data_IF_281521791999
#
_entry.id   IF_281521791999
#
_cell.length_a   1.000
_cell.length_b   1.000
_cell.length_c   1.000
_cell.angle_alpha   90.00
_cell.angle_beta   90.00
_cell.angle_gamma   90.00
#
_symmetry.space_group_name_H-M   'P 1'
#
loop_
_entity.id
_entity.type
_entity.pdbx_description
1 polymer ?
#
# COMPACT_ATOMS: atom_id res chain seq x y z
N UNK A 1 14.33 -23.31 0.51
CA UNK A 1 13.22 -23.06 0.12
C UNK A 1 12.73 -22.63 -1.08
N UNK A 2 11.56 -22.57 -1.77
CA UNK A 2 11.42 -21.69 -2.47
C UNK A 2 11.16 -20.47 -2.80
N UNK A 3 11.60 -19.42 -3.67
CA UNK A 3 11.91 -17.94 -3.74
C UNK A 3 11.86 -17.87 -5.23
N UNK A 4 11.26 -16.36 -5.22
CA UNK A 4 11.32 -15.61 -6.37
C UNK A 4 12.61 -14.20 -6.36
N UNK A 5 13.84 -14.48 -7.86
CA UNK A 5 13.97 -13.70 -7.69
C UNK A 5 13.87 -12.95 -9.04
N UNK A 6 14.48 -12.02 -9.08
CA UNK A 6 15.15 -10.74 -10.38
C UNK A 6 16.35 -10.83 -10.61
N UNK A 7 17.09 -11.26 -11.82
CA UNK A 7 18.41 -10.97 -12.07
C UNK A 7 18.43 -9.91 -12.74
N UNK A 8 17.75 -9.49 -13.83
CA UNK A 8 17.65 -8.69 -14.04
C UNK A 8 16.62 -7.71 -14.02
N UNK A 9 16.57 -6.18 -14.36
CA UNK A 9 14.85 -5.29 -14.25
C UNK A 9 14.25 -5.71 -15.38
N UNK A 10 12.99 -5.66 -15.61
CA UNK A 10 12.36 -5.43 -16.92
C UNK A 10 10.87 -6.14 -16.28
N UNK A 11 10.33 -6.79 -17.43
CA UNK A 11 8.95 -7.45 -17.42
C UNK A 11 8.48 -7.93 -16.48
N UNK A 12 7.55 -8.49 -16.27
CA UNK A 12 6.97 -10.04 -14.83
C UNK A 12 7.45 -11.44 -15.37
N UNK A 13 7.78 -11.59 -17.08
CA UNK A 13 8.64 -12.48 -17.56
C UNK A 13 9.94 -12.72 -16.37
N UNK A 14 10.73 -11.79 -16.18
CA UNK A 14 11.63 -11.58 -15.65
C UNK A 14 11.99 -12.26 -13.87
N UNK A 15 10.82 -12.53 -13.40
CA UNK A 15 10.48 -12.88 -12.05
C UNK A 15 11.19 -14.38 -12.24
N UNK A 16 11.72 -15.05 -11.35
CA UNK A 16 12.51 -16.31 -11.78
C UNK A 16 11.73 -17.16 -10.21
N UNK A 17 11.25 -18.01 -9.94
CA UNK A 17 11.17 -19.11 -9.07
C UNK A 17 11.80 -20.23 -8.82
N UNK A 18 12.88 -20.40 -8.23
CA UNK A 18 13.89 -20.92 -7.62
C UNK A 18 13.93 -21.75 -6.48
N UNK A 19 14.40 -22.49 -6.00
CA UNK A 19 14.66 -23.62 -5.22
C UNK A 19 16.39 -22.37 -4.54
N UNK A 20 16.57 -22.36 -3.56
CA UNK A 20 17.35 -21.57 -2.96
C UNK A 20 17.50 -22.25 -1.42
N UNK A 21 18.83 -22.12 -0.89
CA UNK A 21 19.21 -22.38 0.39
C UNK A 21 18.69 -21.42 1.52
N UNK A 22 18.22 -22.26 2.51
CA UNK A 22 17.67 -21.11 3.48
C UNK A 22 18.85 -21.44 4.62
N UNK A 23 19.27 -20.44 5.00
CA UNK A 23 20.52 -19.96 5.40
C UNK A 23 19.81 -19.77 7.47
N UNK A 24 20.80 -20.30 8.31
CA UNK A 24 20.47 -20.06 9.58
C UNK A 24 20.17 -18.99 9.48
N UNK A 25 19.50 -18.55 10.76
CA UNK A 25 19.38 -16.70 10.75
C UNK A 25 20.34 -15.85 11.90
N UNK A 26 20.42 -15.03 11.74
CA UNK A 26 21.21 -14.13 12.36
C UNK A 26 20.61 -13.85 13.73
N UNK A 27 21.87 -13.35 15.11
CA UNK A 27 21.49 -12.97 16.15
C UNK A 27 20.14 -12.47 16.29
N UNK A 28 20.08 -11.45 15.70
CA UNK A 28 19.08 -10.41 15.72
C UNK A 28 17.59 -11.00 14.60
N UNK A 29 17.84 -12.12 14.20
CA UNK A 29 16.88 -12.61 13.17
C UNK A 29 16.00 -13.52 13.67
N UNK A 30 15.00 -13.64 13.22
CA UNK A 30 13.45 -14.96 13.18
C UNK A 30 13.63 -15.61 11.61
N UNK A 31 13.52 -17.29 11.50
CA UNK A 31 12.86 -17.84 10.62
C UNK A 31 11.42 -17.49 10.49
N UNK A 32 11.15 -16.89 9.70
CA UNK A 32 9.32 -17.05 9.20
C UNK A 32 9.24 -18.04 8.08
N UNK A 33 8.08 -18.70 8.32
CA UNK A 33 7.47 -19.84 7.08
C UNK A 33 6.28 -18.67 6.81
N UNK A 34 6.13 -18.30 5.51
CA UNK A 34 5.38 -17.65 5.30
C UNK A 34 3.85 -18.32 5.05
N UNK A 35 2.78 -17.71 5.56
CA UNK A 35 1.78 -18.31 5.30
C UNK A 35 0.88 -17.98 3.97
N UNK A 36 1.23 -16.10 4.11
CA UNK A 36 0.22 -15.41 3.05
C UNK A 36 1.40 -14.35 2.79
N UNK A 37 1.54 -13.74 1.54
CA UNK A 37 2.68 -12.74 0.92
C UNK A 37 1.57 -11.59 0.03
N UNK A 38 1.47 -10.39 0.63
CA UNK A 38 0.68 -9.29 -0.21
C UNK A 38 1.83 -9.32 -1.56
N UNK A 39 0.73 -8.89 -2.59
CA UNK A 39 1.46 -7.71 -3.79
C UNK A 39 0.98 -6.56 -3.62
N UNK A 40 1.75 -5.98 -4.06
CA UNK A 40 1.93 -4.25 -3.79
C UNK A 40 2.94 -4.20 -4.84
N UNK A 41 2.11 -2.24 -5.62
CA UNK A 41 2.87 -1.94 -6.60
C UNK A 41 4.06 -1.29 -6.56
N UNK A 42 4.87 -0.83 -5.24
CA UNK A 42 6.01 -1.22 -4.89
C UNK A 42 6.95 -2.57 -5.46
N UNK A 43 6.57 -3.94 -5.37
CA UNK A 43 6.61 -4.58 -6.47
C UNK A 43 7.24 -4.44 -7.72
N UNK A 44 6.12 -3.79 -8.15
CA UNK A 44 6.64 -3.70 -9.73
C UNK A 44 7.63 -2.91 -9.83
N UNK A 45 7.91 -1.29 -9.16
CA UNK A 45 8.74 -0.84 -9.07
C UNK A 45 10.53 -1.35 -8.72
N UNK A 46 10.30 -2.13 -7.81
CA UNK A 46 11.64 -2.76 -7.69
C UNK A 46 11.94 -3.48 -8.86
N UNK A 47 10.79 -4.04 -9.39
CA UNK A 47 11.29 -5.31 -10.82
C UNK A 47 11.27 -5.20 -11.84
N UNK A 48 11.04 -3.48 -12.10
CA UNK A 48 10.96 -2.67 -13.62
C UNK A 48 12.29 -1.80 -13.57
N UNK A 49 13.11 -1.50 -12.19
CA UNK A 49 13.72 -0.83 -12.10
C UNK A 49 13.57 0.35 -11.74
N UNK A 50 12.76 1.16 -11.84
CA UNK A 50 12.24 2.44 -11.21
C UNK A 50 12.52 2.37 -9.59
N UNK A 51 12.73 1.62 -9.06
CA UNK A 51 13.43 1.52 -7.45
C UNK A 51 14.55 0.44 -7.74
N UNK A 52 15.60 1.53 -8.06
CA UNK A 52 17.04 0.59 -7.98
C UNK A 52 17.49 -0.41 -7.33
N UNK A 53 17.50 -1.64 -7.65
CA UNK A 53 18.33 -2.82 -6.62
C UNK A 53 19.61 -3.41 -7.11
N UNK A 54 20.24 -3.59 -6.17
CA UNK A 54 21.47 -4.71 -6.68
C UNK A 54 20.95 -5.64 -7.10
N UNK A 55 21.33 -6.05 -8.06
CA UNK A 55 20.51 -7.44 -8.69
C UNK A 55 22.13 -8.47 -8.95
N UNK A 56 21.43 -10.05 -8.57
CA UNK A 56 20.40 -10.57 -8.50
C UNK A 56 19.85 -10.40 -7.06
N UNK A 57 18.43 -10.23 -7.26
CA UNK A 57 17.90 -9.77 -5.74
C UNK A 57 16.74 -10.30 -5.85
N UNK A 58 16.50 -10.83 -4.06
CA UNK A 58 14.93 -11.56 -3.71
C UNK A 58 14.17 -10.23 -3.97
N UNK A 59 12.75 -10.06 -3.88
CA UNK A 59 11.40 -9.67 -4.27
C UNK A 59 10.23 -9.38 -3.23
N UNK A 60 9.73 -8.36 -3.18
CA UNK A 60 8.49 -8.98 -2.26
C UNK A 60 8.92 -8.28 -1.54
N UNK A 61 7.86 -7.00 -0.83
CA UNK A 61 8.22 -6.53 0.53
C UNK A 61 7.25 -6.99 1.69
N UNK A 62 6.21 -7.57 1.99
CA UNK A 62 5.16 -7.90 2.50
C UNK A 62 4.91 -9.18 2.86
N UNK A 63 4.25 -10.10 4.21
CA UNK A 63 4.22 -11.21 3.68
C UNK A 63 3.69 -11.17 5.95
N UNK A 64 3.06 -12.60 5.79
CA UNK A 64 2.64 -13.06 6.84
C UNK A 64 2.87 -14.60 7.15
N UNK A 65 3.27 -15.04 8.35
CA UNK A 65 3.71 -16.26 8.51
C UNK A 65 3.76 -16.41 10.02
N UNK A 66 4.21 -17.95 10.23
CA UNK A 66 4.70 -18.41 12.07
C UNK A 66 6.34 -18.06 11.77
N UNK A 67 6.82 -18.00 12.90
CA UNK A 67 8.22 -18.04 13.30
C UNK A 67 8.59 -19.62 13.63
N UNK A 68 9.32 -19.84 12.92
CA UNK A 68 9.94 -21.31 12.92
C UNK A 68 11.32 -21.29 13.72
N UNK A 69 12.26 -20.45 14.03
CA UNK A 69 13.73 -20.52 14.57
C UNK A 69 13.76 -18.91 14.98
N UNK A 70 14.55 -18.56 15.96
CA UNK A 70 14.77 -17.78 16.34
C UNK A 70 16.16 -17.62 16.97
N UNK A 71 16.65 -16.84 16.36
CA UNK A 71 18.45 -15.70 16.60
C UNK A 71 18.78 -16.21 18.09
N UNK A 72 19.81 -16.06 18.20
CA UNK A 72 20.41 -15.71 19.77
C UNK A 72 19.70 -14.91 20.77
N UNK A 73 19.85 -13.90 20.35
CA UNK A 73 19.80 -12.39 20.63
C UNK A 73 18.50 -11.96 20.80
N UNK A 74 17.25 -13.06 19.93
CA UNK A 74 15.96 -12.32 19.88
C UNK A 74 15.17 -13.24 21.08
N UNK A 75 14.66 -12.06 21.82
CA UNK A 75 14.02 -12.30 23.55
C UNK A 75 12.12 -11.89 22.90
N UNK A 76 11.56 -11.00 22.22
CA UNK A 76 10.55 -10.49 22.23
C UNK A 76 9.20 -11.26 21.10
N UNK A 77 10.00 -12.52 20.41
CA UNK A 77 9.33 -13.37 20.01
C UNK A 77 10.04 -14.53 20.35
N UNK A 78 9.38 -15.91 19.71
CA UNK A 78 9.18 -17.49 19.75
C UNK A 78 8.79 -18.08 19.02
N UNK A 79 9.28 -19.38 18.39
CA UNK A 79 8.71 -20.21 17.68
C UNK A 79 7.43 -20.45 18.33
N UNK A 80 6.65 -20.42 17.03
CA UNK A 80 4.95 -20.34 17.05
C UNK A 80 4.79 -19.40 17.18
N UNK A 81 4.68 -17.96 17.14
CA UNK A 81 4.38 -16.46 17.13
C UNK A 81 3.62 -16.48 15.56
N UNK A 82 2.92 -15.64 15.69
CA UNK A 82 2.21 -15.02 14.34
C UNK A 82 2.74 -13.83 13.74
N UNK A 83 3.67 -13.32 12.86
CA UNK A 83 3.49 -12.27 12.71
C UNK A 83 3.14 -11.72 11.40
N UNK A 84 3.82 -10.52 11.60
CA UNK A 84 3.49 -10.18 10.11
C UNK A 84 4.28 -8.98 9.54
N UNK A 85 4.84 -8.43 8.35
CA UNK A 85 6.41 -7.50 8.04
C UNK A 85 5.67 -6.79 6.98
N UNK A 86 6.29 -5.37 6.53
CA UNK A 86 6.38 -4.87 5.37
C UNK A 86 7.20 -3.73 5.07
N UNK A 87 8.52 -4.22 5.64
CA UNK A 87 9.48 -3.28 5.14
C UNK A 87 10.56 -4.08 4.60
N UNK A 88 12.16 -3.17 4.53
CA UNK A 88 13.28 -4.08 4.06
C UNK A 88 13.69 -4.94 5.14
N UNK A 89 14.66 -6.03 4.77
CA UNK A 89 14.88 -6.50 3.78
C UNK A 89 13.87 -7.42 2.82
N UNK A 90 13.99 -6.64 1.03
CA UNK A 90 13.43 -7.39 0.18
C UNK A 90 13.39 -9.17 0.29
N UNK A 91 12.41 -9.95 -0.48
CA UNK A 91 12.15 -11.67 -0.23
C UNK A 91 10.65 -12.10 0.25
N UNK A 92 9.86 -11.08 0.36
CA UNK A 92 8.56 -12.12 1.05
C UNK A 92 8.42 -12.73 -0.20
N UNK A 93 8.41 -12.85 -1.14
CA UNK A 93 8.10 -13.77 -2.58
C UNK A 93 8.73 -15.36 -2.13
N UNK A 94 8.59 -15.77 -0.97
CA UNK A 94 9.21 -17.09 -0.89
C UNK A 94 8.64 -17.61 0.20
N UNK A 95 8.59 -19.16 0.12
CA UNK A 95 8.09 -19.95 1.32
C UNK A 95 8.71 -19.65 2.69
N UNK A 96 9.70 -19.56 2.93
CA UNK A 96 10.32 -18.96 4.07
C UNK A 96 11.36 -18.28 4.13
N UNK A 97 12.07 -17.37 4.99
CA UNK A 97 12.69 -16.23 4.97
C UNK A 97 13.44 -16.06 6.07
N UNK A 98 14.42 -15.70 6.39
CA UNK A 98 15.26 -15.19 7.62
C UNK A 98 14.53 -13.33 7.49
N UNK A 99 14.37 -12.74 8.46
CA UNK A 99 13.78 -11.51 8.84
C UNK A 99 14.66 -10.58 10.59
N UNK A 100 14.86 -9.67 10.68
CA UNK A 100 15.34 -8.67 11.44
C UNK A 100 13.88 -8.55 12.14
N UNK A 101 13.90 -8.71 13.33
CA UNK A 101 13.15 -8.23 14.89
C UNK A 101 12.64 -7.26 14.47
N UNK A 102 13.65 -6.71 14.75
CA UNK A 102 13.38 -4.92 14.44
C UNK A 102 12.46 -4.33 13.74
N UNK A 103 11.84 -4.92 12.31
CA UNK A 103 10.90 -4.37 11.34
C UNK A 103 9.41 -5.66 11.34
N UNK A 104 9.27 -6.23 12.64
CA UNK A 104 8.50 -7.64 12.70
C UNK A 104 7.70 -7.18 13.44
N UNK A 105 5.84 -7.65 13.37
CA UNK A 105 4.97 -7.59 14.10
C UNK A 105 4.29 -8.45 14.74
N UNK A 106 3.72 -8.61 15.98
CA UNK A 106 2.76 -9.61 16.02
C UNK A 106 1.16 -9.36 15.92
N UNK A 107 0.56 -10.60 14.92
CA UNK A 107 -0.81 -10.72 14.39
C UNK A 107 -1.13 -11.02 15.30
N UNK A 108 -2.32 -10.12 16.41
CA UNK A 108 -3.59 -10.54 17.34
C UNK A 108 -4.31 -11.78 16.62
N UNK A 109 -4.70 -12.84 17.32
CA UNK A 109 -5.05 -13.65 17.05
C UNK A 109 -6.74 -13.36 16.35
N UNK A 110 -7.46 -12.52 16.59
CA UNK A 110 -8.84 -11.55 15.94
C UNK A 110 -8.29 -11.25 14.36
N UNK A 111 -6.92 -11.66 13.92
CA UNK A 111 -6.69 -11.53 12.29
C UNK A 111 -6.27 -12.50 12.18
N UNK A 112 -6.89 -13.04 10.89
CA UNK A 112 -6.10 -14.13 9.86
C UNK A 112 -4.65 -13.77 9.39
N UNK A 113 -4.12 -14.63 9.01
CA UNK A 113 -2.89 -14.29 8.43
C UNK A 113 -2.60 -14.07 6.97
N UNK A 114 -4.29 -14.45 6.15
CA UNK A 114 -4.08 -13.81 4.81
C UNK A 114 -4.44 -12.27 5.11
N UNK A 115 -5.45 -12.11 5.73
CA UNK A 115 -5.93 -10.51 5.93
C UNK A 115 -4.70 -10.10 6.60
N UNK A 116 -3.63 -10.19 7.47
CA UNK A 116 -3.01 -9.40 7.78
C UNK A 116 -1.45 -9.37 6.97
N UNK A 117 -1.49 -10.15 5.97
CA UNK A 117 -0.77 -9.91 4.84
C UNK A 117 -0.53 -9.24 4.02
N UNK A 118 -1.87 -8.31 3.90
CA UNK A 118 -2.78 -7.44 2.92
C UNK A 118 -2.94 -6.47 3.73
N UNK A 119 -2.73 -6.30 4.60
CA UNK A 119 -3.13 -5.14 5.92
C UNK A 119 -1.75 -4.38 6.01
N UNK A 120 -1.14 -4.98 6.42
CA UNK A 120 0.46 -4.17 6.80
C UNK A 120 0.82 -2.63 5.60
N UNK A 121 1.53 -3.20 4.30
CA UNK A 121 1.73 -1.94 3.51
C UNK A 121 0.41 -0.85 3.17
N UNK A 122 -0.73 -1.59 3.03
CA UNK A 122 -1.80 -0.94 2.31
C UNK A 122 -2.38 -0.14 3.95
N UNK A 123 -2.67 -0.93 4.81
CA UNK A 123 -2.96 0.08 6.10
C UNK A 123 -2.03 0.75 6.87
N UNK A 124 -1.06 0.66 7.30
CA UNK A 124 -0.32 1.63 7.21
C UNK A 124 0.06 2.50 6.67
N UNK A 125 0.08 2.59 5.27
CA UNK A 125 0.30 3.39 4.64
C UNK A 125 -1.46 4.52 4.24
N UNK A 126 -2.49 3.79 4.56
CA UNK A 126 -3.76 4.55 5.69
C UNK A 126 -3.65 5.52 6.54
N UNK A 127 -3.43 4.40 7.27
CA UNK A 127 -2.57 5.48 9.02
C UNK A 127 -1.85 6.59 8.66
N UNK A 128 -0.31 6.45 8.28
CA UNK A 128 0.35 7.94 7.87
C UNK A 128 -0.49 8.84 6.91
N UNK A 129 -1.18 8.53 6.06
CA UNK A 129 -1.80 9.71 5.49
C UNK A 129 -2.94 10.17 6.08
N UNK A 130 -3.69 9.29 7.00
CA UNK A 130 -4.86 9.97 7.49
C UNK A 130 -4.13 10.75 8.71
N UNK A 131 -3.60 10.53 9.39
CA UNK A 131 -2.84 10.77 10.41
C UNK A 131 -1.78 11.52 11.02
N UNK A 132 -0.51 11.58 10.01
CA UNK A 132 0.56 12.55 10.34
C UNK A 132 0.62 12.61 8.91
N UNK A 133 0.11 12.35 7.70
CA UNK A 133 1.06 13.43 6.82
C UNK A 133 0.20 14.67 6.80
N UNK A 134 -1.66 14.20 6.46
CA UNK A 134 -2.11 14.90 6.59
C UNK A 134 -3.63 15.01 8.11
N UNK A 135 -3.49 15.34 8.81
CA UNK A 135 -4.64 14.16 9.91
C UNK A 135 -5.67 15.21 9.90
N UNK A 136 -6.67 14.09 9.09
CA UNK A 136 -7.81 15.02 8.50
C UNK A 136 -8.72 15.06 9.62
N UNK A 137 -9.86 15.50 9.64
CA UNK A 137 -10.93 16.20 10.42
C UNK A 137 -12.54 16.03 9.87
N UNK A 138 -13.10 15.99 10.81
CA UNK A 138 -14.85 15.26 10.54
C UNK A 138 -14.97 16.32 9.63
N UNK A 139 -16.18 16.03 8.80
CA UNK A 139 -16.30 16.75 8.05
C UNK A 139 -15.83 17.69 7.08
N UNK A 140 -14.75 16.88 6.46
CA UNK A 140 -13.72 17.34 5.49
C UNK A 140 -14.21 16.81 4.53
N UNK A 141 -13.83 17.25 3.07
CA UNK A 141 -14.33 16.87 2.00
C UNK A 141 -12.83 16.36 1.18
N UNK A 142 -12.31 15.00 1.21
CA UNK A 142 -11.13 14.85 0.87
C UNK A 142 -11.09 13.84 -0.27
N UNK A 143 -10.17 14.06 -1.54
CA UNK A 143 -10.44 12.79 -2.69
C UNK A 143 -8.88 12.09 -2.66
N UNK A 144 -9.23 10.86 -2.82
CA UNK A 144 -8.26 10.31 -2.97
C UNK A 144 -8.43 8.96 -4.69
N UNK A 145 -7.48 9.32 -5.23
CA UNK A 145 -7.57 8.58 -6.58
C UNK A 145 -6.93 7.25 -6.40
N UNK A 146 -7.50 6.38 -6.99
CA UNK A 146 -7.80 4.72 -7.04
C UNK A 146 -8.46 4.02 -6.08
N UNK A 147 -9.60 4.65 -5.81
CA UNK A 147 -10.65 3.98 -4.98
C UNK A 147 -11.01 2.75 -4.47
N UNK A 148 -10.99 1.93 -5.83
CA UNK A 148 -11.30 0.92 -5.40
C UNK A 148 -9.82 -0.12 -5.78
N UNK A 149 -8.59 0.22 -5.23
CA UNK A 149 -7.45 -0.06 -5.31
C UNK A 149 -7.17 -1.08 -3.92
N UNK A 150 -5.84 -1.36 -3.78
CA UNK A 150 -6.48 -1.83 -2.50
C UNK A 150 -5.90 -0.90 -1.24
N UNK A 151 -5.18 0.18 -1.59
CA UNK A 151 -5.10 1.19 -0.85
C UNK A 151 -6.30 1.72 -0.10
N UNK A 152 -7.07 2.02 -1.43
CA UNK A 152 -8.54 2.83 -1.24
C UNK A 152 -9.21 2.09 -1.01
N UNK A 153 -9.98 0.60 -1.10
CA UNK A 153 -10.71 0.13 0.01
C UNK A 153 -10.62 0.32 1.17
N UNK A 154 -9.38 0.14 1.98
CA UNK A 154 -9.08 0.74 3.21
C UNK A 154 -9.14 2.20 3.60
N UNK A 155 -8.64 2.70 3.00
CA UNK A 155 -8.43 3.79 2.80
C UNK A 155 -10.14 4.80 2.99
N UNK A 156 -11.25 4.69 2.44
CA UNK A 156 -12.07 4.65 2.35
C UNK A 156 -12.77 4.54 3.54
N UNK A 157 -12.92 3.17 3.94
CA UNK A 157 -13.55 2.91 5.21
C UNK A 157 -12.66 3.44 6.32
N UNK A 158 -11.90 3.66 6.65
CA UNK A 158 -11.42 4.27 7.58
C UNK A 158 -11.58 5.93 7.84
N UNK A 159 -11.45 6.30 6.39
CA UNK A 159 -11.54 8.30 6.19
C UNK A 159 -13.23 8.39 6.38
N UNK A 160 -14.29 7.47 6.76
CA UNK A 160 -15.46 7.38 6.31
C UNK A 160 -15.56 7.25 8.17
N UNK A 161 -14.91 6.29 8.59
CA UNK A 161 -15.02 6.08 10.16
C UNK A 161 -14.71 7.41 11.11
N UNK A 162 -13.57 8.18 10.42
CA UNK A 162 -13.26 9.61 11.05
C UNK A 162 -14.40 10.80 10.55
N UNK A 163 -15.15 10.13 9.83
CA UNK A 163 -16.48 11.42 9.33
C UNK A 163 -15.97 12.41 8.41
N UNK A 164 -15.41 11.84 7.67
CA UNK A 164 -14.84 12.64 6.31
C UNK A 164 -15.95 12.47 4.99
N UNK A 165 -15.99 13.55 4.55
CA UNK A 165 -16.84 13.41 3.32
C UNK A 165 -15.69 12.52 2.33
N UNK A 166 -15.78 11.37 1.53
CA UNK A 166 -14.86 10.87 0.69
C UNK A 166 -15.05 10.65 -0.29
N UNK A 167 -14.67 11.67 -1.23
CA UNK A 167 -14.13 12.07 -3.04
C UNK A 167 -13.21 10.67 -3.07
N UNK A 168 -14.10 9.84 -4.42
CA UNK A 168 -12.97 9.21 -4.65
C UNK A 168 -13.39 8.65 -6.66
N UNK A 169 -11.96 8.22 -6.69
CA UNK A 169 -11.81 8.18 -8.40
C UNK A 169 -11.78 7.42 -8.53
N UNK A 170 -11.91 6.45 -9.87
CA UNK A 170 -12.25 4.96 -10.55
C UNK A 170 -11.74 5.30 -12.03
N UNK A 171 -10.95 3.68 -12.57
CA UNK A 171 -10.79 4.00 -13.88
C UNK A 171 -12.06 3.12 -14.79
N UNK A 172 -13.27 2.65 -14.18
CA UNK A 172 -14.15 2.43 -14.59
C UNK A 172 -15.44 2.34 -13.78
N UNK A 173 -16.78 2.05 -14.74
CA UNK A 173 -18.17 2.04 -13.66
C UNK A 173 -18.12 0.68 -13.12
N UNK A 174 -17.89 -0.23 -13.48
CA UNK A 174 -17.69 -1.81 -12.75
C UNK A 174 -16.62 -1.50 -11.58
N UNK A 175 -16.01 -0.65 -11.48
CA UNK A 175 -15.26 -0.62 -9.59
C UNK A 175 -16.10 0.74 -9.27
N UNK A 176 -17.25 1.61 -9.40
CA UNK A 176 -18.03 2.56 -9.07
C UNK A 176 -18.69 1.90 -7.63
N UNK A 177 -19.35 1.12 -7.94
CA UNK A 177 -19.67 0.45 -6.82
C UNK A 177 -19.11 -0.22 -5.56
N UNK A 178 -17.75 -0.97 -6.18
CA UNK A 178 -17.60 -1.40 -4.83
C UNK A 178 -16.61 -0.40 -4.33
N UNK A 179 -16.28 1.07 -5.19
CA UNK A 179 -15.28 2.33 -3.64
C UNK A 179 -16.67 2.44 -3.49
N UNK A 180 -18.14 2.84 -3.50
CA UNK A 180 -18.73 3.04 -2.76
C UNK A 180 -19.42 2.39 -1.50
N UNK A 181 -19.23 1.00 -1.90
CA UNK A 181 -19.37 0.12 -0.30
C UNK A 181 -18.28 -0.30 0.56
N UNK A 182 -17.19 0.55 0.41
CA UNK A 182 -16.24 1.11 0.62
C UNK A 182 -15.65 2.52 1.36
N UNK A 183 -17.00 2.66 1.62
CA UNK A 183 -16.95 4.29 2.17
C UNK A 183 -17.14 5.52 1.40
N UNK A 184 -17.10 5.32 0.00
CA UNK A 184 -16.33 6.61 -0.61
C UNK A 184 -18.02 7.25 -0.76
N UNK A 185 -18.57 8.34 -0.45
CA UNK A 185 -20.00 9.11 -0.81
C UNK A 185 -19.86 9.72 -2.06
N UNK A 186 -18.79 10.17 -2.68
CA UNK A 186 -19.16 10.24 -4.38
C UNK A 186 -17.94 9.46 -5.12
N UNK A 187 -18.43 9.05 -6.26
CA UNK A 187 -17.12 8.40 -7.00
C UNK A 187 -17.12 8.48 -8.20
N UNK A 188 -16.35 9.11 -8.80
CA UNK A 188 -15.76 9.76 -10.43
C UNK A 188 -15.39 8.96 -11.08
N UNK A 189 -15.69 8.23 -12.18
CA UNK A 189 -15.02 7.64 -13.28
C UNK A 189 -14.36 8.61 -14.21
N UNK A 190 -12.80 9.10 -13.88
CA UNK A 190 -11.79 9.90 -14.41
C UNK A 190 -12.13 9.31 -16.24
N UNK A 191 -12.15 8.23 -16.71
CA UNK A 191 -12.45 7.96 -18.13
C UNK A 191 -13.67 8.38 -18.61
N UNK A 192 -14.50 9.05 -17.82
CA UNK A 192 -15.70 9.46 -18.57
C UNK A 192 -16.07 10.99 -18.52
N UNK A 193 -15.39 11.32 -17.18
CA UNK A 193 -15.55 12.69 -16.80
C UNK A 193 -14.59 13.50 -16.53
N UNK A 194 -14.35 14.79 -16.13
CA UNK A 194 -13.23 15.48 -16.09
C UNK A 194 -13.47 15.70 -14.53
N UNK A 195 -12.51 14.75 -13.48
CA UNK A 195 -13.00 14.44 -11.94
C UNK A 195 -12.44 16.20 -11.23
N UNK A 196 -11.97 17.21 -11.99
CA UNK A 196 -11.73 18.32 -11.55
C UNK A 196 -12.66 19.35 -11.62
N UNK A 197 -13.68 19.25 -12.71
CA UNK A 197 -15.21 19.78 -12.47
C UNK A 197 -16.04 19.19 -11.72
N UNK A 198 -15.75 17.93 -11.79
CA UNK A 198 -16.85 17.27 -10.54
C UNK A 198 -16.69 17.05 -9.72
N UNK A 199 -15.26 17.60 -8.40
CA UNK A 199 -14.93 17.98 -7.61
C UNK A 199 -15.21 19.32 -7.27
N UNK A 200 -15.29 20.30 -7.74
CA UNK A 200 -15.66 21.62 -7.95
C UNK A 200 -17.35 21.58 -7.89
N UNK A 201 -18.10 20.95 -8.63
CA UNK A 201 -19.74 20.66 -8.38
C UNK A 201 -19.83 20.11 -6.94
N UNK A 202 -19.40 18.87 -6.33
CA UNK A 202 -19.08 18.66 -5.01
C UNK A 202 -19.01 19.44 -4.03
N UNK A 203 -17.98 20.31 -4.28
CA UNK A 203 -17.87 21.18 -2.90
C UNK A 203 -18.17 22.54 -3.41
N UNK A 204 -19.01 22.68 -4.27
CA UNK A 204 -19.38 24.31 -4.34
C UNK A 204 -18.43 25.34 -4.75
N UNK A 205 -17.57 24.68 -5.26
CA UNK A 205 -16.52 25.55 -5.67
C UNK A 205 -15.64 25.91 -4.63
N UNK A 206 -15.83 25.43 -3.48
CA UNK A 206 -14.76 25.53 -2.57
C UNK A 206 -13.10 24.70 -2.42
N UNK A 207 -13.60 23.94 -3.55
CA UNK A 207 -11.93 22.87 -3.35
C UNK A 207 -11.93 22.11 -1.90
N UNK A 208 -10.61 21.33 -2.06
CA UNK A 208 -10.68 20.32 -1.39
C UNK A 208 -9.34 20.88 -0.84
N UNK A 209 -9.16 20.33 1.29
CA UNK A 209 -7.65 21.00 1.35
C UNK A 209 -6.85 19.82 1.05
N UNK A 210 -7.01 18.67 0.89
CA UNK A 210 -6.15 17.74 0.36
C UNK A 210 -6.72 16.49 -0.81
N UNK A 211 -5.58 15.86 -1.56
CA UNK A 211 -5.88 15.04 -2.58
C UNK A 211 -4.79 13.73 -1.83
N UNK A 212 -5.12 12.79 -1.97
CA UNK A 212 -4.35 11.94 -1.77
C UNK A 212 -3.84 10.98 -3.45
N UNK A 213 -2.64 11.25 -4.41
CA UNK A 213 -2.41 10.48 -5.58
C UNK A 213 -1.94 9.51 -5.45
N UNK A 214 -1.97 8.28 -5.35
CA UNK A 214 -1.35 7.01 -5.76
C UNK A 214 -1.17 6.77 -6.92
N UNK A 215 -1.75 7.26 -7.99
CA UNK A 215 -1.47 7.27 -9.64
C UNK A 215 -0.66 8.25 -10.59
N UNK A 216 -0.46 9.41 -9.96
CA UNK A 216 0.64 9.97 -10.23
C UNK A 216 0.86 11.12 -11.75
N UNK A 217 1.79 10.48 -12.68
CA UNK A 217 1.53 11.33 -14.05
C UNK A 217 -0.34 12.07 -14.11
N UNK A 218 -0.97 10.83 -14.99
CA UNK A 218 -2.24 11.21 -15.27
C UNK A 218 -3.02 12.02 -14.67
N UNK A 219 -2.91 12.24 -12.89
CA UNK A 219 -3.67 12.50 -12.30
C UNK A 219 -3.31 14.03 -11.64
N UNK A 220 -2.20 14.44 -11.61
CA UNK A 220 -1.28 15.43 -11.39
C UNK A 220 -2.04 16.93 -11.07
N UNK A 221 -2.01 16.95 -12.06
CA UNK A 221 -2.88 18.69 -13.01
C UNK A 221 -4.20 18.76 -12.63
N UNK A 222 -5.10 17.37 -12.49
CA UNK A 222 -6.38 17.82 -12.12
C UNK A 222 -6.31 17.66 -10.34
N UNK A 223 -5.63 16.89 -9.93
CA UNK A 223 -5.08 16.98 -8.74
C UNK A 223 -4.91 18.82 -8.09
N UNK A 224 -4.38 19.23 -8.55
CA UNK A 224 -3.79 20.61 -8.17
C UNK A 224 -4.96 21.82 -8.88
N UNK A 225 -5.97 21.56 -9.62
CA UNK A 225 -6.98 21.88 -9.88
C UNK A 225 -7.66 21.88 -8.58
N UNK A 226 -8.23 20.75 -8.20
CA UNK A 226 -9.13 20.10 -7.01
C UNK A 226 -9.09 21.11 -5.56
N UNK A 227 -7.77 21.24 -5.42
CA UNK A 227 -7.07 22.08 -4.22
C UNK A 227 -7.03 23.36 -4.35
N UNK A 228 -8.37 23.63 -2.92
CA UNK A 228 -8.38 25.24 -2.25
C UNK A 228 -6.78 25.93 -2.22
N UNK A 229 -6.74 26.89 -1.91
CA UNK A 229 -5.54 27.89 -1.20
C UNK A 229 -5.18 27.18 -0.33
N UNK A 230 -3.87 26.70 -0.31
CA UNK A 230 -2.78 26.45 0.93
C UNK A 230 -3.08 24.71 1.11
N UNK A 231 -4.32 24.42 0.21
CA UNK A 231 -3.95 22.89 0.04
C UNK A 231 -3.00 21.79 -0.17
N UNK A 232 -3.03 20.45 -0.05
CA UNK A 232 -2.03 19.80 -0.12
C UNK A 232 -2.39 18.92 -0.65
N UNK A 233 -1.58 17.87 -1.55
CA UNK A 233 -1.23 17.35 -2.70
C UNK A 233 -0.33 16.35 -1.92
N UNK A 234 -0.71 15.13 -1.86
CA UNK A 234 0.18 14.04 -1.44
C UNK A 234 -0.40 12.70 -2.45
N UNK A 235 1.22 12.82 -2.89
CA UNK A 235 1.67 12.19 -4.16
C UNK A 235 2.57 11.01 -3.44
N UNK A 236 1.56 9.57 -3.12
CA UNK A 236 2.57 8.74 -2.58
C UNK A 236 2.21 7.38 -3.39
N UNK A 237 1.90 7.31 -4.90
CA UNK A 237 2.39 6.68 -5.68
C UNK A 237 2.94 6.77 -7.08
N UNK A 238 2.95 6.06 -7.76
CA UNK A 238 3.36 6.03 -9.89
C UNK A 238 3.12 5.39 -10.33
N UNK A 239 1.35 4.87 -10.27
CA UNK A 239 0.69 3.81 -10.77
C UNK A 239 -0.03 4.26 -12.44
N UNK A 240 0.04 5.79 -12.90
CA UNK A 240 0.38 5.84 -14.39
C UNK A 240 1.76 6.15 -14.68
N UNK A 241 2.86 5.65 -13.51
CA UNK A 241 4.66 6.66 -14.29
C UNK A 241 4.70 7.48 -13.08
N UNK A 242 5.87 7.92 -12.97
CA UNK A 242 6.55 8.96 -12.43
C UNK A 242 5.93 10.51 -12.70
N UNK A 243 6.05 11.17 -11.82
CA UNK A 243 5.06 12.57 -12.13
C UNK A 243 6.95 13.01 -12.89
N UNK A 244 6.66 14.11 -14.26
CA UNK A 244 7.32 14.60 -14.89
C UNK A 244 8.07 16.06 -13.50
N UNK A 245 8.91 16.38 -13.99
CA UNK A 245 9.35 17.68 -13.18
C UNK A 245 8.81 19.16 -12.83
N UNK A 246 8.15 18.99 -11.67
CA UNK A 246 6.96 20.06 -11.21
C UNK A 246 7.89 21.13 -11.41
N UNK A 247 6.92 22.68 -12.18
CA UNK A 247 6.85 24.03 -12.23
C UNK A 247 6.78 24.27 -10.51
N UNK A 248 7.10 24.39 -9.54
CA UNK A 248 6.52 25.13 -8.33
C UNK A 248 6.09 26.43 -8.66
N UNK A 249 6.67 27.29 -9.79
CA UNK A 249 6.32 28.55 -9.53
C UNK A 249 4.86 28.68 -10.82
N UNK A 250 4.40 27.54 -11.57
CA UNK A 250 3.66 27.61 -12.21
C UNK A 250 2.52 26.61 -11.58
N UNK A 251 2.76 25.57 -10.93
CA UNK A 251 2.08 24.79 -10.74
C UNK A 251 1.38 24.47 -8.81
N UNK A 252 2.57 25.30 -7.73
CA UNK A 252 2.10 25.81 -6.81
C UNK A 252 1.93 27.09 -5.80
N UNK A 253 2.67 28.05 -6.33
CA UNK A 253 2.42 28.73 -5.87
C UNK A 253 1.53 29.81 -6.46
N UNK A 254 0.67 29.60 -7.60
CA UNK A 254 -0.72 30.47 -7.61
C UNK A 254 -1.81 30.14 -6.35
N UNK A 255 -1.85 28.90 -5.55
CA UNK A 255 -2.71 28.45 -4.38
C UNK A 255 -2.11 28.48 -3.24
N UNK A 256 -0.44 28.65 -3.17
CA UNK A 256 0.48 28.45 -2.09
C UNK A 256 0.19 27.04 -1.51
N UNK A 257 0.36 25.98 -2.61
CA UNK A 257 -0.07 24.88 -2.21
C UNK A 257 1.50 24.31 -1.18
N UNK A 258 1.03 22.61 -1.04
CA UNK A 258 1.84 22.15 -0.17
C UNK A 258 1.74 20.66 -1.51
N UNK A 259 3.04 20.30 -1.28
CA UNK A 259 3.69 19.23 -2.40
C UNK A 259 4.19 18.16 -1.37
N UNK A 260 3.58 16.83 -0.72
CA UNK A 260 4.56 15.99 -0.77
C UNK A 260 4.67 14.90 -1.09
N UNK A 261 5.69 14.42 -0.86
CA UNK A 261 6.24 12.41 -1.34
C UNK A 261 6.63 11.77 -0.33
N UNK A 262 5.11 11.23 0.81
CA UNK A 262 5.34 10.27 1.39
C UNK A 262 5.55 8.88 1.37
N UNK A 263 6.69 7.87 2.04
CA UNK A 263 6.45 7.05 2.08
C UNK A 263 6.48 6.09 3.29
N UNK A 264 6.32 4.46 3.57
CA UNK A 264 6.09 3.96 4.68
C UNK A 264 7.35 4.10 5.28
N UNK A 265 8.62 4.18 4.98
CA UNK A 265 9.63 3.90 4.63
C UNK A 265 9.97 5.26 6.06
N UNK A 266 9.32 6.17 5.61
CA UNK A 266 9.60 7.67 6.67
C UNK A 266 8.87 7.61 8.03
N UNK A 267 7.60 6.81 7.84
CA UNK A 267 6.86 6.93 9.14
C UNK A 267 7.10 5.44 10.01
N UNK A 268 7.52 4.83 9.44
CA UNK A 268 7.76 3.58 10.58
C UNK A 268 9.56 3.52 10.86
N UNK A 269 10.30 4.72 11.20
CA UNK A 269 12.28 4.60 11.09
C UNK A 269 12.22 4.29 12.68
N UNK A 270 11.52 4.26 13.45
CA UNK A 270 11.78 3.55 14.92
C UNK A 270 10.39 2.56 15.13
N UNK A 271 11.12 1.74 16.39
CA UNK A 271 10.02 0.50 16.74
C UNK A 271 8.52 1.17 17.11
N UNK A 272 8.89 1.57 18.32
CA UNK A 272 7.46 2.88 18.20
C UNK A 272 6.95 3.30 17.22
N UNK A 273 7.29 4.03 16.36
CA UNK A 273 6.34 4.37 15.41
C UNK A 273 5.96 3.22 14.02
N UNK A 274 6.52 2.08 14.39
CA UNK A 274 5.99 0.65 13.82
C UNK A 274 5.01 0.03 14.72
N UNK A 275 4.76 -0.34 15.63
CA UNK A 275 4.22 -0.62 16.85
C UNK A 275 2.82 0.74 16.76
N UNK A 276 2.72 1.64 17.01
CA UNK A 276 1.77 2.58 17.00
C UNK A 276 0.99 2.05 15.62
N UNK A 277 1.54 2.38 14.31
CA UNK A 277 1.24 1.66 13.36
C UNK A 277 0.11 0.81 13.26
N UNK A 278 0.66 -0.84 13.39
CA UNK A 278 0.47 -1.58 12.86
C UNK A 278 -0.50 -1.84 13.68
N UNK A 279 -0.57 -1.58 15.60
CA UNK A 279 -1.21 -1.86 16.63
C UNK A 279 -3.38 -1.10 15.75
N UNK A 280 -2.25 -0.01 15.40
CA UNK A 280 -3.94 0.50 14.62
C UNK A 280 -4.83 0.47 13.40
N UNK A 281 -3.69 -0.43 12.92
CA UNK A 281 -4.13 -1.15 11.78
C UNK A 281 -5.05 -2.41 12.14
N UNK A 282 -4.21 -3.42 13.08
CA UNK A 282 -4.77 -4.58 13.89
C UNK A 282 -6.09 -4.13 14.82
N UNK A 283 -6.17 -2.64 15.22
CA UNK A 283 -7.88 -2.25 16.01
C UNK A 283 -8.61 -2.18 14.79
N UNK A 284 -8.43 -1.38 13.83
CA UNK A 284 -9.28 -1.32 12.59
C UNK A 284 -9.89 -2.29 11.81
N UNK A 285 -9.16 -3.50 11.85
CA UNK A 285 -9.47 -4.68 11.56
C UNK A 285 -10.29 -5.43 12.22
N UNK A 286 -9.61 -5.55 13.89
CA UNK A 286 -10.62 -6.42 14.74
C UNK A 286 -11.75 -5.71 15.16
N UNK A 287 -11.81 -4.33 15.06
CA UNK A 287 -13.22 -3.55 15.45
C UNK A 287 -14.29 -3.65 14.33
N UNK A 288 -13.98 -3.65 13.05
CA UNK A 288 -14.63 -4.50 12.08
C UNK A 288 -15.22 -3.24 10.93
N UNK A 289 -14.23 -1.95 11.40
CA UNK A 289 -14.33 -0.84 11.32
C UNK A 289 -13.69 -0.97 9.51
N UNK A 290 -12.47 -1.62 9.04
CA UNK A 290 -12.00 -1.78 7.67
C UNK A 290 -11.91 -3.43 7.54
N UNK A 291 -12.64 -3.51 6.70
CA UNK A 291 -12.86 -5.06 6.15
C UNK A 291 -12.09 -5.46 5.03
N UNK A 292 -11.33 -5.99 4.97
CA UNK A 292 -10.30 -6.84 3.97
C UNK A 292 -10.91 -7.75 3.04
N UNK A 293 -11.37 -7.36 1.73
CA UNK A 293 -11.81 -8.51 0.80
C UNK A 293 -10.71 -8.80 -0.09
N UNK A 294 -10.09 -9.74 -0.05
CA UNK A 294 -9.25 -10.33 -1.17
C UNK A 294 -9.79 -10.79 -2.19
N UNK A 295 -9.41 -9.77 -3.64
CA UNK A 295 -9.97 -10.21 -4.80
C UNK A 295 -9.46 -10.76 -5.42
N UNK A 296 -8.36 -11.29 -4.97
CA UNK A 296 -7.91 -13.00 -5.84
C UNK A 296 -6.57 -13.41 -5.12
N UNK A 297 -6.34 -14.87 -5.37
CA UNK A 297 -5.32 -15.54 -4.66
C UNK A 297 -5.07 -16.32 -5.85
N UNK A 298 -3.05 -16.00 -5.84
CA UNK A 298 -2.38 -16.66 -6.85
C UNK A 298 -1.94 -17.72 -6.17
N UNK A 299 -1.02 -18.57 -6.58
CA UNK A 299 0.21 -19.71 -6.95
C UNK A 299 1.68 -18.53 -6.50
N UNK A 300 2.57 -18.71 -5.45
CA UNK A 300 3.75 -18.18 -5.88
C UNK A 300 4.40 -18.77 -7.14
N UNK A 301 4.10 -19.85 -7.72
CA UNK A 301 4.28 -20.08 -9.02
C UNK A 301 3.56 -19.21 -10.08
N UNK A 302 2.91 -18.22 -10.06
CA UNK A 302 1.68 -17.49 -10.91
C UNK A 302 2.60 -16.54 -10.83
N UNK A 303 3.43 -15.90 -10.26
CA UNK A 303 3.96 -14.18 -9.64
C UNK A 303 4.36 -13.49 -10.98
N UNK A 304 4.09 -13.66 -11.98
CA UNK A 304 4.51 -13.50 -13.22
C UNK A 304 2.99 -12.87 -13.43
N UNK A 305 2.01 -13.94 -13.32
CA UNK A 305 0.75 -13.46 -13.90
C UNK A 305 -0.02 -12.64 -12.84
N UNK A 306 0.28 -12.37 -11.67
CA UNK A 306 0.06 -11.89 -10.62
C UNK A 306 0.46 -10.21 -10.75
N UNK A 307 1.96 -10.22 -11.07
CA UNK A 307 2.07 -8.92 -11.29
C UNK A 307 1.56 -8.37 -13.01
N UNK A 308 1.18 -9.03 -13.95
CA UNK A 308 0.39 -8.63 -15.09
C UNK A 308 -0.68 -8.17 -14.63
N UNK A 309 -1.49 -8.82 -13.85
CA UNK A 309 -3.03 -8.56 -13.25
C UNK A 309 -3.22 -7.44 -12.40
N UNK A 310 -2.21 -7.28 -11.79
CA UNK A 310 -1.99 -5.47 -11.31
C UNK A 310 -1.28 -4.34 -11.86
N UNK A 311 -0.99 -4.73 -12.59
CA UNK A 311 -0.20 -3.75 -14.04
C UNK A 311 -1.20 -3.35 -14.61
N UNK A 312 -2.33 -4.40 -15.16
CA UNK A 312 -3.26 -3.75 -16.17
C UNK A 312 -4.64 -3.44 -15.40
N UNK A 313 -4.55 -3.67 -14.00
CA UNK A 313 -5.56 -2.80 -13.00
C UNK A 313 -7.13 -3.54 -12.78
N UNK A 314 -7.04 -5.04 -13.42
CA UNK A 314 -8.49 -5.54 -13.74
C UNK A 314 -8.28 -6.31 -12.17
N UNK A 315 -7.55 -6.26 -11.20
CA UNK A 315 -7.50 -5.95 -9.46
C UNK A 315 -8.70 -5.37 -8.82
N UNK A 316 -9.68 -5.60 -8.38
CA UNK A 316 -10.86 -5.04 -7.62
C UNK A 316 -10.25 -4.64 -6.00
N UNK A 317 -9.48 -4.96 -5.99
CA UNK A 317 -8.92 -5.09 -4.20
C UNK A 317 -7.46 -5.57 -3.97
N UNK A 318 -7.37 -5.83 -2.91
CA UNK A 318 -5.81 -6.58 -2.55
C UNK A 318 -6.41 -7.97 -3.12
N UNK A 319 -4.54 -8.30 -3.38
CA UNK A 319 -4.92 -9.53 -4.06
C UNK A 319 -3.58 -10.46 -3.05
N UNK A 320 -3.05 -11.51 -2.66
CA UNK A 320 -2.55 -12.49 -1.90
C UNK A 320 -2.14 -13.75 -2.59
N UNK A 321 -0.44 -13.88 -2.54
CA UNK A 321 0.53 -15.10 -2.73
C UNK A 321 0.36 -16.39 -1.64
N UNK A 322 -0.14 -17.07 -2.48
CA UNK A 322 0.09 -18.14 -1.36
C UNK A 322 1.60 -18.98 -1.60
N UNK A 323 2.46 -19.30 -0.64
CA UNK A 323 3.83 -19.92 -1.18
C UNK A 323 3.62 -21.07 -1.22
#
# INVERSE_FOLDING_TARGET
MNSVIISKAGGPEGLEYKELKLEEPKADEVTIKNHAIGLNYIDTYHRSGLYPLTLPSPIGLEGAGEITKVGSDVKDFKVGDKVAYCAAPLGAYSTHRNYPTKNLVKVPDSVDLETAATLMTKGITTFYLLHKTYPVKSGEDILFHAAAGGVGQIFGQWAKSLGCNVIGTVGSDEKVENAKQNGYDHVINYNKDNFAEKVKEITDGKGLSVVYDGVGKNTFDGSIECLKLRGMLVSFGNASGPLDPVNVAKSIQPKGLYLTRPSIMQYTTTREELDEAANKVFEMASSGKVKVKISKKYSLKDIAQAHKDLESRVLTGPAVILP
#
